data_IF_341610956095
#
_entry.id   IF_341610956095
#
_cell.length_a   1.000
_cell.length_b   1.000
_cell.length_c   1.000
_cell.angle_alpha   90.00
_cell.angle_beta   90.00
_cell.angle_gamma   90.00
#
_symmetry.space_group_name_H-M   'P 1'
#
loop_
_entity.id
_entity.type
_entity.pdbx_description
1 polymer ?
#
# COMPACT_ATOMS: atom_id res chain seq x y z
N UNK A 1 1.63 -20.71 4.93
CA UNK A 1 1.03 -20.66 3.11
C UNK A 1 0.34 -19.69 3.23
N UNK A 2 0.54 -18.95 2.03
CA UNK A 2 0.14 -17.37 1.58
C UNK A 2 0.07 -17.41 0.71
N UNK A 3 -1.41 -17.56 -0.34
CA UNK A 3 -1.62 -17.08 -1.62
C UNK A 3 -2.21 -15.33 -1.74
N UNK A 4 -1.85 -15.35 -3.26
CA UNK A 4 -2.16 -13.83 -3.79
C UNK A 4 -3.47 -13.43 -3.41
N UNK A 5 -4.10 -12.15 -3.01
CA UNK A 5 -4.89 -11.95 -2.82
C UNK A 5 -5.97 -11.32 -3.89
N UNK A 6 -6.63 -12.25 -4.30
CA UNK A 6 -7.61 -11.35 -5.77
C UNK A 6 -7.72 -10.27 -5.68
N UNK A 7 -8.35 -9.21 -6.78
CA UNK A 7 -8.88 -8.21 -6.79
C UNK A 7 -10.40 -8.23 -7.18
N UNK A 8 -10.77 -7.91 -6.02
CA UNK A 8 -12.55 -8.76 -6.39
C UNK A 8 -13.17 -7.15 -7.62
N UNK A 9 -12.79 -7.46 -8.63
CA UNK A 9 -12.97 -6.15 -9.73
C UNK A 9 -13.66 -6.80 -10.56
N UNK A 10 -13.84 -8.03 -10.03
CA UNK A 10 -15.07 -8.71 -11.33
C UNK A 10 -16.42 -9.36 -10.81
N UNK A 11 -17.38 -9.81 -11.60
CA UNK A 11 -18.69 -10.83 -11.02
C UNK A 11 -18.30 -11.93 -10.59
N UNK A 12 -16.93 -12.55 -10.70
CA UNK A 12 -16.72 -14.00 -10.14
C UNK A 12 -15.10 -14.11 -10.59
N UNK A 13 -14.63 -15.13 -9.96
CA UNK A 13 -13.29 -15.63 -9.96
C UNK A 13 -13.42 -16.06 -11.69
N UNK A 14 -12.06 -16.26 -12.36
CA UNK A 14 -11.14 -16.66 -13.52
C UNK A 14 -10.66 -17.69 -13.47
N UNK A 15 -10.45 -18.98 -13.87
CA UNK A 15 -9.85 -20.15 -14.06
C UNK A 15 -8.11 -19.61 -13.76
N UNK A 16 -7.93 -18.67 -13.85
CA UNK A 16 -6.44 -18.34 -13.33
C UNK A 16 -5.97 -18.66 -11.80
N UNK A 17 -7.34 -17.95 -11.28
CA UNK A 17 -7.23 -17.93 -9.49
C UNK A 17 -6.69 -19.11 -9.23
N UNK A 18 -7.83 -20.26 -9.42
CA UNK A 18 -7.78 -21.45 -8.95
C UNK A 18 -6.49 -22.20 -8.90
N UNK A 19 -6.13 -21.91 -10.16
CA UNK A 19 -4.33 -22.23 -10.24
C UNK A 19 -3.69 -22.07 -9.90
N UNK A 20 -3.45 -21.52 -9.35
CA UNK A 20 -2.40 -21.24 -7.97
C UNK A 20 -2.72 -21.90 -6.93
N UNK A 21 -4.00 -21.40 -6.50
CA UNK A 21 -4.65 -22.13 -5.23
C UNK A 21 -4.00 -23.41 -5.12
N UNK A 22 -4.48 -24.05 -5.96
CA UNK A 22 -4.63 -25.57 -5.87
C UNK A 22 -3.35 -26.03 -5.29
N UNK A 23 -2.04 -25.37 -5.46
CA UNK A 23 -0.76 -25.90 -5.15
C UNK A 23 -0.43 -26.04 -3.49
N UNK A 24 -1.05 -25.13 -2.80
CA UNK A 24 -0.87 -24.08 -1.96
C UNK A 24 -2.06 -24.80 -1.11
N UNK A 25 -3.28 -25.19 -1.45
CA UNK A 25 -4.43 -25.85 -0.64
C UNK A 25 -3.34 -27.42 -0.45
N UNK A 26 -3.40 -28.16 -1.42
CA UNK A 26 -2.56 -29.41 -1.10
C UNK A 26 -1.91 -29.61 -0.49
N UNK A 27 -0.83 -28.99 -0.66
CA UNK A 27 0.46 -28.09 0.34
C UNK A 27 0.07 -28.26 1.86
N UNK A 28 -1.20 -27.00 1.73
CA UNK A 28 -1.14 -26.97 3.30
C UNK A 28 -1.97 -28.21 4.18
N UNK A 29 -3.11 -28.64 3.03
CA UNK A 29 -3.49 -30.12 3.62
C UNK A 29 -2.31 -31.10 4.03
N UNK A 30 -1.50 -30.93 3.13
CA UNK A 30 -0.61 -32.23 3.78
C UNK A 30 0.00 -31.89 5.01
N UNK A 31 0.79 -31.02 4.78
CA UNK A 31 0.88 -30.15 6.57
C UNK A 31 0.31 -30.28 7.38
N UNK A 32 -1.43 -30.26 7.27
CA UNK A 32 -2.14 -30.31 8.66
C UNK A 32 -1.76 -31.65 8.97
N UNK A 33 -2.17 -32.63 7.60
CA UNK A 33 -2.22 -34.20 7.98
C UNK A 33 -0.86 -34.70 8.56
N UNK A 34 0.50 -33.84 8.38
CA UNK A 34 2.14 -34.52 9.13
C UNK A 34 1.96 -34.03 10.23
N UNK A 35 0.67 -33.47 10.56
CA UNK A 35 0.83 -32.34 12.17
C UNK A 35 1.25 -31.29 12.73
N UNK A 36 1.52 -30.37 11.45
CA UNK A 36 1.94 -28.84 11.57
C UNK A 36 0.52 -28.44 11.91
N UNK A 37 0.97 -27.16 12.50
CA UNK A 37 -0.26 -26.07 12.90
C UNK A 37 -0.08 -25.17 11.52
N UNK A 38 -1.06 -25.06 10.87
CA UNK A 38 -0.83 -24.38 9.20
C UNK A 38 -1.87 -23.34 9.44
N UNK A 39 -0.88 -21.99 8.94
CA UNK A 39 -2.26 -20.63 8.98
C UNK A 39 -2.02 -20.45 7.16
N UNK A 40 -3.60 -21.04 6.88
CA UNK A 40 -3.62 -20.72 5.30
C UNK A 40 -4.89 -19.46 4.90
N UNK A 41 -4.23 -18.53 5.10
CA UNK A 41 -5.86 -17.09 5.14
C UNK A 41 -5.58 -17.16 3.31
N UNK A 42 -7.04 -16.55 3.52
CA UNK A 42 -7.15 -15.84 2.32
C UNK A 42 -7.38 -14.19 2.71
N UNK A 43 -7.51 -13.43 1.35
CA UNK A 43 -7.85 -11.67 1.61
C UNK A 43 -8.21 -11.56 0.17
N UNK A 44 -8.38 -10.28 -0.03
CA UNK A 44 -9.01 -9.19 -1.28
C UNK A 44 -8.14 -8.14 -1.46
N UNK A 45 -7.53 -7.87 -1.81
CA UNK A 45 -6.62 -6.61 -2.61
C UNK A 45 -8.21 -5.73 -3.45
N UNK A 46 -8.77 -5.06 -2.45
CA UNK A 46 -10.02 -4.23 -2.16
C UNK A 46 -9.92 -3.06 -2.71
N UNK A 47 -8.87 -2.34 -2.92
CA UNK A 47 -9.03 -0.76 -3.68
C UNK A 47 -8.19 -0.98 -5.08
N UNK A 48 -8.60 -0.56 -5.96
CA UNK A 48 -8.44 -0.66 -7.20
C UNK A 48 -9.21 0.56 -8.22
N UNK A 49 -8.47 0.88 -9.26
CA UNK A 49 -9.31 1.97 -10.12
C UNK A 49 -10.63 1.04 -10.72
N UNK A 50 -10.86 -0.18 -11.12
CA UNK A 50 -11.71 -0.86 -11.88
C UNK A 50 -12.68 -0.67 -10.90
N UNK A 51 -13.33 -0.66 -9.42
CA UNK A 51 -13.95 -0.21 -8.43
C UNK A 51 -14.54 1.10 -8.85
N UNK A 52 -13.53 2.01 -8.97
CA UNK A 52 -13.59 3.06 -8.99
C UNK A 52 -14.51 3.85 -10.37
N UNK A 53 -14.25 3.23 -11.76
CA UNK A 53 -14.23 3.68 -12.47
C UNK A 53 -15.81 3.21 -13.00
N UNK A 54 -15.90 1.84 -12.31
CA UNK A 54 -17.71 1.24 -12.39
C UNK A 54 -18.60 1.70 -11.11
N UNK A 55 -18.39 2.90 -10.22
CA UNK A 55 -18.74 3.37 -9.50
C UNK A 55 -18.75 5.12 -10.15
N UNK A 56 -18.07 5.43 -10.86
CA UNK A 56 -18.32 6.65 -11.79
C UNK A 56 -19.60 6.25 -13.36
N UNK A 57 -19.19 5.03 -13.78
CA UNK A 57 -20.30 4.49 -14.55
C UNK A 57 -21.51 4.85 -14.32
N UNK A 58 -21.64 4.05 -12.78
CA UNK A 58 -22.99 3.72 -12.16
C UNK A 58 -23.80 4.36 -11.96
N UNK A 59 -22.99 5.30 -10.68
CA UNK A 59 -23.28 6.19 -9.83
C UNK A 59 -23.32 5.06 -8.36
N UNK A 60 -23.07 4.10 -8.44
CA UNK A 60 -22.94 3.49 -7.41
C UNK A 60 -21.59 3.19 -6.57
N UNK A 61 -21.67 3.69 -5.16
CA UNK A 61 -20.56 3.51 -4.52
C UNK A 61 -19.65 2.64 -4.24
N UNK A 62 -18.02 2.54 -4.47
CA UNK A 62 -17.44 1.53 -4.89
C UNK A 62 -17.65 -0.03 -3.95
N UNK A 63 -17.77 0.86 -2.68
CA UNK A 63 -17.96 -0.38 -1.25
C UNK A 63 -18.86 -1.40 -1.76
N UNK A 64 -20.16 -1.05 -2.41
CA UNK A 64 -20.89 -2.24 -2.53
C UNK A 64 -21.00 -2.88 -3.95
N UNK A 65 -20.47 -2.70 -4.53
CA UNK A 65 -19.81 -3.86 -5.75
C UNK A 65 -18.91 -4.20 -5.15
N UNK A 66 -17.89 -3.86 -4.50
CA UNK A 66 -16.68 -4.77 -3.64
C UNK A 66 -17.28 -5.72 -3.02
N UNK A 67 -18.33 -5.64 -1.90
CA UNK A 67 -18.31 -6.24 -1.05
C UNK A 67 -19.35 -7.18 -1.95
N UNK A 68 -19.92 -7.33 -2.79
CA UNK A 68 -20.87 -8.24 -3.85
C UNK A 68 -19.94 -9.01 -4.35
N UNK A 69 -19.41 -8.33 -4.83
CA UNK A 69 -17.76 -8.96 -5.57
C UNK A 69 -17.21 -10.29 -4.53
N UNK A 70 -16.47 -9.87 -3.22
CA UNK A 70 -16.20 -10.42 -2.18
C UNK A 70 -16.54 -11.82 -1.69
N UNK A 71 -17.72 -11.57 -1.71
CA UNK A 71 -19.30 -12.67 -1.20
C UNK A 71 -19.41 -13.29 -2.47
N UNK A 72 -19.40 -12.98 -3.75
CA UNK A 72 -19.35 -13.56 -5.03
C UNK A 72 -17.70 -14.98 -4.84
N UNK A 73 -16.82 -14.09 -5.15
CA UNK A 73 -15.65 -15.00 -4.72
C UNK A 73 -15.61 -15.81 -4.17
N UNK A 74 -15.90 -15.22 -2.34
CA UNK A 74 -16.04 -16.69 -1.51
C UNK A 74 -16.64 -17.98 -1.70
N UNK A 75 -18.16 -17.57 -2.27
CA UNK A 75 -19.14 -18.56 -2.75
C UNK A 75 -18.38 -19.72 -3.68
N UNK A 76 -17.54 -18.83 -4.54
CA UNK A 76 -16.59 -19.78 -5.47
C UNK A 76 -15.42 -20.69 -4.72
N UNK A 77 -15.34 -20.08 -4.19
CA UNK A 77 -13.64 -20.44 -3.59
C UNK A 77 -14.10 -21.87 -2.57
N UNK A 78 -15.03 -21.73 -1.75
CA UNK A 78 -15.76 -22.55 -0.85
C UNK A 78 -15.93 -23.62 -1.97
N UNK A 79 -16.80 -23.77 -2.76
CA UNK A 79 -17.95 -24.59 -3.74
C UNK A 79 -16.69 -25.48 -4.49
N UNK A 80 -15.47 -25.17 -4.74
CA UNK A 80 -14.28 -25.50 -4.80
C UNK A 80 -13.84 -26.54 -3.61
N UNK A 81 -13.82 -26.15 -2.62
CA UNK A 81 -13.69 -26.80 -1.35
C UNK A 81 -12.21 -26.48 -0.94
N UNK A 82 -11.67 -25.29 -1.09
CA UNK A 82 -10.17 -24.49 -0.41
C UNK A 82 -10.46 -24.83 1.19
N UNK A 83 -9.15 -25.06 1.37
CA UNK A 83 -9.07 -24.98 3.00
C UNK A 83 -8.68 -23.87 3.77
N UNK A 84 -9.12 -22.85 3.47
CA UNK A 84 -8.88 -21.06 3.88
C UNK A 84 -9.42 -21.14 5.05
N UNK A 85 -8.30 -20.11 5.89
CA UNK A 85 -8.85 -20.00 6.98
C UNK A 85 -9.56 -18.52 6.77
N UNK A 86 -10.89 -18.95 6.99
CA UNK A 86 -11.97 -17.32 6.90
C UNK A 86 -12.08 -16.62 7.89
N UNK A 87 -11.70 -17.50 9.01
CA UNK A 87 -11.40 -16.45 10.69
C UNK A 87 -10.62 -15.18 10.07
N UNK A 88 -9.71 -15.79 9.65
CA UNK A 88 -8.73 -14.91 9.40
C UNK A 88 -8.51 -14.18 7.85
N UNK A 89 -9.97 -14.02 7.38
CA UNK A 89 -10.24 -13.35 5.95
C UNK A 89 -9.47 -11.45 6.26
N UNK A 90 -8.44 -11.34 5.20
CA UNK A 90 -8.15 -10.00 5.41
C UNK A 90 -8.85 -9.26 4.08
N UNK A 91 -9.34 -7.67 4.28
CA UNK A 91 -9.31 -7.25 2.73
C UNK A 91 -9.06 -5.68 3.07
N UNK A 92 -7.74 -5.19 1.93
CA UNK A 92 -7.56 -3.89 2.20
C UNK A 92 -8.00 -2.89 2.39
N UNK A 93 -9.62 -2.70 2.01
CA UNK A 93 -9.98 -1.66 2.08
C UNK A 93 -10.90 -1.53 3.67
N UNK A 94 -10.53 -2.39 4.31
CA UNK A 94 -10.79 -2.55 5.85
C UNK A 94 -10.15 -1.26 6.40
N UNK A 95 -10.70 0.00 7.24
CA UNK A 95 -9.83 0.53 7.91
C UNK A 95 -9.14 0.21 8.90
N UNK A 96 -9.28 -0.85 9.33
CA UNK A 96 -8.38 -1.81 10.49
C UNK A 96 -6.82 -2.07 9.78
N UNK A 97 -7.28 -2.01 8.34
CA UNK A 97 -5.94 -2.67 7.55
C UNK A 97 -5.29 -1.28 6.77
N UNK A 98 -6.04 -0.75 6.57
CA UNK A 98 -5.58 0.69 5.52
C UNK A 98 -4.97 1.55 6.02
N UNK A 99 -5.11 1.64 7.72
CA UNK A 99 -4.56 2.38 8.90
C UNK A 99 -3.33 2.58 8.78
N UNK A 100 -2.20 1.21 8.31
CA UNK A 100 -1.03 0.85 8.75
C UNK A 100 -0.50 1.53 7.30
N UNK A 101 -1.14 1.24 5.90
CA UNK A 101 -0.62 1.63 4.91
C UNK A 101 -0.27 3.11 5.28
N UNK A 102 -1.18 3.66 5.56
CA UNK A 102 -1.65 5.22 5.85
C UNK A 102 -0.87 5.77 6.88
N UNK A 103 -0.37 5.24 8.02
CA UNK A 103 0.91 5.11 9.16
C UNK A 103 2.22 5.33 8.50
N UNK A 104 2.54 3.97 7.73
CA UNK A 104 3.74 3.90 6.72
C UNK A 104 3.83 5.30 5.53
N UNK A 105 3.14 5.76 5.29
CA UNK A 105 2.89 7.30 3.88
C UNK A 105 3.52 8.02 5.00
N UNK A 106 2.43 7.95 6.30
CA UNK A 106 2.70 9.40 7.11
C UNK A 106 4.63 9.60 7.53
N UNK A 107 5.10 8.58 7.63
CA UNK A 107 6.18 8.15 8.62
C UNK A 107 7.67 8.71 7.21
N UNK A 108 6.89 8.09 5.87
CA UNK A 108 7.72 8.30 4.87
C UNK A 108 7.77 9.93 4.34
N UNK A 109 6.23 10.31 4.67
CA UNK A 109 6.06 11.68 4.14
C UNK A 109 6.63 12.60 4.94
N UNK A 110 7.00 12.19 6.24
CA UNK A 110 7.50 13.32 6.91
C UNK A 110 9.31 13.03 6.86
N UNK A 111 10.17 12.10 6.33
CA UNK A 111 10.90 12.22 6.29
C UNK A 111 11.82 12.43 4.91
N UNK A 112 12.95 12.71 4.97
CA UNK A 112 13.79 12.59 3.60
C UNK A 112 15.19 11.69 4.13
N UNK A 113 15.98 10.99 2.52
CA UNK A 113 17.45 10.21 3.05
C UNK A 113 18.15 11.14 2.88
N UNK A 114 19.18 10.56 3.99
CA UNK A 114 20.75 11.27 4.01
C UNK A 114 21.40 10.32 3.35
N UNK A 115 22.23 10.89 2.02
CA UNK A 115 23.12 10.21 1.66
C UNK A 115 24.65 9.97 2.33
N UNK A 116 24.82 10.86 3.36
CA UNK A 116 26.04 10.66 4.22
C UNK A 116 26.13 9.71 5.27
N UNK A 117 24.47 9.42 5.89
CA UNK A 117 24.06 8.73 6.77
C UNK A 117 23.27 7.25 6.65
N UNK A 118 23.22 7.25 5.27
CA UNK A 118 22.58 5.96 4.59
C UNK A 118 21.30 5.61 5.75
N UNK A 119 20.58 6.57 5.81
CA UNK A 119 19.07 6.43 6.33
C UNK A 119 18.40 7.49 6.11
N UNK A 120 17.14 7.07 6.63
CA UNK A 120 15.83 8.22 6.54
C UNK A 120 16.17 8.94 7.49
N UNK A 121 15.67 10.49 7.55
CA UNK A 121 15.62 11.35 8.58
C UNK A 121 14.85 12.11 8.84
N UNK A 122 14.46 12.88 9.66
CA UNK A 122 12.99 13.50 10.01
C UNK A 122 13.06 15.19 9.04
N UNK A 123 12.17 15.24 8.42
CA UNK A 123 11.73 16.24 7.45
C UNK A 123 12.36 17.70 7.95
N UNK A 124 11.89 17.68 9.46
CA UNK A 124 12.45 19.36 9.99
C UNK A 124 14.01 19.62 9.93
N UNK A 125 14.64 18.24 10.25
CA UNK A 125 15.90 18.34 10.30
C UNK A 125 16.95 19.37 8.67
N UNK A 126 16.06 18.94 7.71
CA UNK A 126 16.56 19.35 6.22
C UNK A 126 15.73 20.59 6.28
N UNK A 127 14.36 20.81 7.07
CA UNK A 127 14.33 22.38 6.62
C UNK A 127 15.13 23.22 7.44
N UNK A 128 15.67 22.87 8.81
CA UNK A 128 16.36 23.73 9.81
C UNK A 128 18.19 23.56 8.81
N UNK A 129 18.05 22.52 8.05
CA UNK A 129 19.17 22.99 7.05
C UNK A 129 19.18 24.30 5.95
N UNK A 130 18.03 24.23 5.33
CA UNK A 130 17.34 25.14 4.27
C UNK A 130 17.76 26.55 5.24
N UNK A 131 16.89 26.01 6.64
CA UNK A 131 17.29 27.83 6.85
C UNK A 131 18.40 28.56 6.87
N UNK A 132 19.66 27.22 7.61
CA UNK A 132 20.73 27.86 7.91
C UNK A 132 21.56 28.08 6.83
N UNK A 133 21.84 27.22 5.73
CA UNK A 133 22.46 27.02 4.85
C UNK A 133 21.89 27.16 2.98
N UNK A 134 21.05 27.32 2.97
CA UNK A 134 19.97 26.62 1.59
C UNK A 134 20.51 25.27 1.30
N UNK A 135 20.60 25.07 -0.12
CA UNK A 135 21.01 23.76 -0.14
C UNK A 135 22.90 23.49 -0.38
N UNK A 136 22.91 24.24 0.54
CA UNK A 136 24.59 24.11 -0.06
C UNK A 136 25.34 23.19 1.41
N UNK A 137 26.10 22.52 0.77
CA UNK A 137 26.71 21.45 1.59
C UNK A 137 25.97 20.13 1.67
N UNK A 138 24.63 19.82 1.58
CA UNK A 138 23.89 18.92 1.14
C UNK A 138 24.07 17.57 0.72
N UNK A 139 24.10 16.42 0.96
CA UNK A 139 24.25 15.02 -0.22
C UNK A 139 23.03 14.34 0.54
N UNK A 140 21.93 14.89 -0.10
CA UNK A 140 20.80 14.13 0.16
C UNK A 140 19.76 13.26 -1.21
N UNK A 141 18.93 12.28 -1.09
CA UNK A 141 17.99 11.76 -2.43
C UNK A 141 17.15 12.93 -2.41
N UNK A 142 16.92 13.65 -3.72
CA UNK A 142 16.18 14.29 -4.61
C UNK A 142 15.37 13.61 -5.72
N UNK A 143 14.85 14.21 -6.43
CA UNK A 143 13.85 13.89 -7.66
C UNK A 143 14.25 14.77 -8.56
N UNK A 144 14.97 16.41 -7.78
CA UNK A 144 15.34 17.19 -9.27
C UNK A 144 16.53 17.88 -8.12
N UNK A 145 17.28 18.25 -8.62
CA UNK A 145 18.50 18.79 -8.10
C UNK A 145 18.33 20.21 -8.11
N UNK A 146 17.71 20.83 -6.85
CA UNK A 146 17.88 22.27 -6.77
C UNK A 146 18.66 23.40 -6.06
N UNK A 147 18.91 24.41 -6.32
CA UNK A 147 20.17 25.15 -6.09
C UNK A 147 19.60 26.49 -5.46
N UNK A 148 19.63 26.70 -3.91
CA UNK A 148 18.75 28.25 -3.43
C UNK A 148 19.57 28.49 -2.03
N UNK A 149 19.67 29.58 -1.58
CA UNK A 149 20.21 29.99 -0.90
C UNK A 149 19.35 30.15 0.61
N UNK A 150 20.01 30.13 1.91
CA UNK A 150 18.71 30.57 3.28
C UNK A 150 18.14 31.60 3.17
N UNK A 151 18.63 32.90 2.39
CA UNK A 151 17.85 34.06 2.34
C UNK A 151 16.81 33.88 1.67
N UNK A 152 16.88 33.32 0.19
CA UNK A 152 15.77 32.58 -0.66
C UNK A 152 14.57 31.68 -0.10
N UNK A 153 15.34 30.80 1.16
CA UNK A 153 14.72 29.41 0.93
C UNK A 153 13.49 30.76 2.49
N UNK A 154 13.90 31.44 3.03
CA UNK A 154 13.77 32.14 3.57
C UNK A 154 12.35 32.97 3.09
N UNK A 155 12.64 34.20 1.82
CA UNK A 155 11.96 34.91 1.65
C UNK A 155 10.94 33.98 0.84
N UNK A 156 10.55 32.47 0.63
CA UNK A 156 9.93 31.54 -0.21
C UNK A 156 8.37 31.66 0.89
N UNK A 157 7.26 31.56 0.43
CA UNK A 157 5.55 31.16 1.28
C UNK A 157 5.82 29.99 1.32
N UNK A 158 4.72 29.67 2.30
CA UNK A 158 4.57 28.37 3.00
C UNK A 158 4.25 27.37 1.78
N UNK A 159 3.51 27.37 0.40
CA UNK A 159 3.42 27.02 -0.40
C UNK A 159 4.23 26.57 -1.09
N UNK A 160 5.17 27.25 -1.80
CA UNK A 160 6.44 27.04 -1.74
C UNK A 160 7.74 26.30 -1.40
N UNK A 161 7.61 26.60 -0.01
CA UNK A 161 7.94 25.60 1.00
C UNK A 161 7.84 24.19 1.07
N UNK A 162 6.66 23.81 1.34
CA UNK A 162 6.28 22.60 1.08
C UNK A 162 6.14 22.20 -0.29
N UNK A 163 5.90 22.74 -1.74
CA UNK A 163 6.58 22.65 -2.69
C UNK A 163 7.90 22.37 -3.04
N UNK A 164 8.90 22.54 -2.30
CA UNK A 164 10.53 21.95 -2.09
C UNK A 164 10.46 21.05 -1.47
N UNK A 165 9.58 20.84 -0.04
CA UNK A 165 10.19 19.89 0.62
C UNK A 165 9.56 18.69 -0.33
N UNK A 166 8.77 18.42 -1.06
CA UNK A 166 8.22 16.99 -1.39
C UNK A 166 8.96 17.06 -2.87
N UNK A 167 10.33 17.86 -3.21
CA UNK A 167 11.38 16.99 -3.73
C UNK A 167 11.88 16.00 -2.91
N UNK A 168 12.42 16.22 -1.94
CA UNK A 168 13.10 15.55 -1.05
C UNK A 168 12.57 14.25 -0.13
N UNK A 169 11.18 14.41 0.12
CA UNK A 169 10.16 13.33 0.62
C UNK A 169 10.60 12.15 0.36
N UNK A 170 10.44 11.34 1.10
CA UNK A 170 10.17 9.97 0.63
C UNK A 170 8.78 9.15 -0.08
N UNK A 171 7.99 9.80 0.46
CA UNK A 171 6.24 9.38 -0.36
C UNK A 171 6.24 10.94 -0.21
N UNK A 172 5.01 11.49 -1.81
CA UNK A 172 4.29 12.41 -2.16
C UNK A 172 2.97 12.29 -2.71
#
# INVERSE_FOLDING_TARGET
>A
VLDMSPYPSGAGLHVGHPLGYIASDIYSRYKRQKGFNVLHPMGYDAFGLPAEQYAIQTGQHPAVTTEQNIARYREQLDKIGFSFDWDREVRTCDPGYYKWTQWAFLKMFGSYYCNDRQQARPIEELTAAFERNGTEGLNVACTQELHFTAEEWRAMSEAEKEQTLQNYRLAF
#
